data_IF_409745068422
#
_entry.id   IF_409745068422
#
_cell.length_a   1.000
_cell.length_b   1.000
_cell.length_c   1.000
_cell.angle_alpha   90.00
_cell.angle_beta   90.00
_cell.angle_gamma   90.00
#
_symmetry.space_group_name_H-M   'P 1'
#
loop_
_entity.id
_entity.type
_entity.pdbx_description
1 polymer ?
#
# COMPACT_ATOMS: atom_id res chain seq x y z
N UNK A 1 34.28 -3.14 11.03
CA UNK A 1 33.78 -2.43 10.04
C UNK A 1 32.08 -1.94 11.09
N UNK A 2 31.50 -0.75 11.07
CA UNK A 2 30.54 -0.65 11.85
C UNK A 2 29.09 -0.60 11.04
N UNK A 3 28.36 -1.69 10.64
CA UNK A 3 26.95 -1.26 9.95
C UNK A 3 26.19 -0.22 10.41
N UNK A 4 25.83 0.21 9.44
CA UNK A 4 24.78 1.72 10.34
C UNK A 4 23.58 1.27 10.88
N UNK A 5 23.69 1.51 12.39
CA UNK A 5 22.43 0.89 12.79
C UNK A 5 21.05 0.88 12.01
N UNK A 6 20.82 0.06 11.86
CA UNK A 6 19.46 -0.81 11.50
C UNK A 6 18.82 0.14 11.95
N UNK A 7 18.28 1.48 10.67
CA UNK A 7 16.63 2.23 10.85
C UNK A 7 15.73 1.43 11.32
N UNK A 8 15.22 0.98 12.49
CA UNK A 8 13.67 0.69 12.55
C UNK A 8 12.27 1.78 12.20
N UNK A 9 12.26 1.34 11.17
CA UNK A 9 11.27 2.32 10.94
C UNK A 9 9.12 1.52 11.15
N UNK A 10 9.04 2.02 11.81
CA UNK A 10 7.70 1.84 12.44
C UNK A 10 7.04 1.15 11.21
N UNK A 11 6.09 0.04 10.98
CA UNK A 11 5.52 -0.07 10.03
C UNK A 11 3.96 -0.78 10.62
N UNK A 12 2.74 -0.48 9.70
CA UNK A 12 1.40 -0.62 11.08
C UNK A 12 0.79 -1.95 9.35
N UNK A 13 0.99 -2.99 10.30
CA UNK A 13 0.16 -4.33 9.46
C UNK A 13 -1.04 -4.51 9.13
N UNK A 14 -1.94 -4.24 7.92
CA UNK A 14 -3.28 -4.86 7.97
C UNK A 14 -3.04 -5.78 7.20
N UNK A 15 -4.45 -6.91 7.83
CA UNK A 15 -4.49 -7.60 6.92
C UNK A 15 -6.09 -7.86 5.96
N UNK A 16 -5.44 -7.96 4.55
CA UNK A 16 -6.29 -8.12 3.91
C UNK A 16 -7.17 -9.21 3.00
N UNK A 17 -8.21 -9.22 2.31
CA UNK A 17 -8.24 -10.42 1.50
C UNK A 17 -8.00 -9.59 0.13
N UNK A 18 -7.57 -10.65 -0.51
CA UNK A 18 -7.57 -10.50 -2.20
C UNK A 18 -8.58 -10.70 -2.87
N UNK A 19 -9.22 -9.99 -3.42
CA UNK A 19 -10.53 -10.17 -4.49
C UNK A 19 -10.19 -9.97 -5.63
N UNK A 20 -9.13 -9.51 -6.73
CA UNK A 20 -8.55 -9.08 -8.23
C UNK A 20 -7.14 -8.79 -8.08
N UNK A 21 -6.78 -9.90 -8.84
CA UNK A 21 -4.84 -9.93 -8.97
C UNK A 21 -4.91 -8.89 -10.35
N UNK A 22 -4.26 -8.08 -10.64
CA UNK A 22 -4.19 -7.23 -12.08
C UNK A 22 -3.17 -8.07 -12.80
N UNK A 23 -1.77 -8.23 -12.16
CA UNK A 23 -0.28 -8.41 -12.20
C UNK A 23 0.13 -9.34 -11.31
N UNK A 24 0.79 -10.78 -11.52
CA UNK A 24 1.43 -11.32 -10.28
C UNK A 24 0.72 -12.59 -9.82
N UNK A 25 1.01 -13.51 -9.04
CA UNK A 25 1.22 -14.73 -8.72
C UNK A 25 0.29 -14.95 -7.66
N UNK A 26 -0.21 -14.12 -6.78
CA UNK A 26 -1.18 -13.69 -5.49
C UNK A 26 -2.77 -14.40 -6.37
N UNK A 27 -3.43 -15.31 -5.52
CA UNK A 27 -4.42 -16.16 -5.65
C UNK A 27 -5.81 -14.91 -5.44
N UNK A 28 -7.14 -15.01 -5.92
CA UNK A 28 -7.74 -14.15 -5.27
C UNK A 28 -8.41 -14.93 -4.30
N UNK A 29 -8.88 -14.56 -3.43
CA UNK A 29 -9.73 -15.10 -1.86
C UNK A 29 -8.55 -15.04 -0.99
N UNK A 30 -7.04 -14.90 -1.43
CA UNK A 30 -6.19 -15.39 -0.36
C UNK A 30 -6.10 -14.23 0.83
N UNK A 31 -5.48 -14.61 2.14
CA UNK A 31 -5.97 -13.48 2.95
C UNK A 31 -4.13 -12.84 3.17
N UNK A 32 -3.57 -11.74 3.12
CA UNK A 32 -2.37 -11.69 3.06
C UNK A 32 -2.04 -10.25 4.41
N UNK A 33 -1.30 -10.00 4.81
CA UNK A 33 -0.52 -8.70 5.51
C UNK A 33 0.17 -7.70 4.29
N UNK A 34 -0.44 -7.01 4.83
CA UNK A 34 0.03 -5.53 3.70
C UNK A 34 0.80 -4.11 5.24
N UNK A 35 1.84 -3.87 4.92
CA UNK A 35 2.25 -3.07 5.88
C UNK A 35 2.19 -1.57 5.06
N UNK A 36 2.09 -0.76 5.84
CA UNK A 36 1.77 0.93 5.90
C UNK A 36 2.83 1.33 6.13
N UNK A 37 3.91 2.47 6.34
CA UNK A 37 4.70 2.72 6.85
C UNK A 37 4.51 3.54 8.10
N UNK A 38 5.15 4.30 8.98
CA UNK A 38 4.58 4.57 10.23
C UNK A 38 3.66 3.71 11.43
N UNK A 39 3.61 4.04 12.41
CA UNK A 39 3.12 3.36 13.31
C UNK A 39 4.40 3.61 14.83
N UNK A 40 3.63 2.28 15.61
CA UNK A 40 4.57 1.84 16.88
C UNK A 40 5.32 1.03 16.98
N UNK A 41 6.57 0.39 17.00
CA UNK A 41 7.61 -0.34 17.20
C UNK A 41 8.37 -0.54 18.87
N UNK A 42 8.13 -0.62 19.75
CA UNK A 42 8.86 -0.50 20.83
C UNK A 42 8.33 0.47 21.21
N UNK A 43 9.63 0.92 21.21
CA UNK A 43 9.93 2.53 21.92
C UNK A 43 9.66 3.38 21.29
N UNK A 44 9.64 3.35 19.88
CA UNK A 44 9.84 3.52 18.11
C UNK A 44 8.46 4.28 17.91
N UNK A 45 8.02 5.52 17.15
CA UNK A 45 6.51 5.76 17.04
C UNK A 45 6.89 7.05 15.90
N UNK A 46 6.11 6.82 14.76
CA UNK A 46 6.18 7.56 13.11
C UNK A 46 4.57 7.64 12.79
N UNK A 47 4.45 9.06 12.59
CA UNK A 47 3.36 9.02 11.58
C UNK A 47 2.97 7.97 10.41
N UNK A 48 1.57 7.37 10.92
CA UNK A 48 1.08 6.40 9.95
C UNK A 48 1.14 7.58 8.48
N UNK A 49 1.80 6.62 7.50
CA UNK A 49 2.11 7.18 6.02
C UNK A 49 0.66 7.29 5.15
N UNK A 50 -0.27 5.92 5.99
CA UNK A 50 -1.55 5.60 5.52
C UNK A 50 -2.38 5.28 5.87
N UNK A 51 -3.65 5.32 6.45
CA UNK A 51 -4.37 4.82 7.23
C UNK A 51 -5.92 3.92 6.13
N UNK A 52 -5.60 2.38 6.31
CA UNK A 52 -6.87 1.75 5.70
C UNK A 52 -7.16 1.88 6.36
N UNK A 53 -9.15 1.69 5.83
CA UNK A 53 -10.10 1.62 6.84
C UNK A 53 -11.31 0.28 6.12
N UNK A 54 -11.64 -0.74 7.47
CA UNK A 54 -12.36 -1.68 7.54
C UNK A 54 -13.14 -1.70 6.28
N UNK A 55 -13.80 -2.45 5.23
CA UNK A 55 -14.77 -2.52 4.56
C UNK A 55 -14.58 -1.95 3.19
N UNK A 56 -13.76 -1.21 2.91
CA UNK A 56 -12.96 -0.61 1.92
C UNK A 56 -12.16 -1.47 0.69
N UNK A 57 -12.14 -0.90 -0.33
CA UNK A 57 -11.42 -1.51 -1.60
C UNK A 57 -10.32 -0.46 -2.10
N UNK A 58 -9.23 -1.41 -2.14
CA UNK A 58 -7.76 -0.72 -2.03
C UNK A 58 -7.30 -1.25 -3.45
N UNK A 59 -6.29 -0.58 -4.31
CA UNK A 59 -5.53 -1.09 -5.17
C UNK A 59 -3.78 -0.97 -4.55
N UNK A 60 -3.18 -2.02 -4.04
CA UNK A 60 -2.34 -2.21 -3.94
C UNK A 60 -1.10 -2.32 -4.94
N UNK A 61 0.14 -1.94 -4.86
CA UNK A 61 1.27 -2.35 -5.94
C UNK A 61 2.11 -2.99 -4.79
N UNK A 62 2.83 -4.59 -4.27
CA UNK A 62 3.57 -5.02 -4.10
C UNK A 62 4.68 -5.83 -3.50
N UNK A 63 5.11 -6.16 -2.98
CA UNK A 63 6.33 -6.83 -3.09
C UNK A 63 6.08 -7.97 -1.69
N UNK A 64 7.27 -9.27 -1.99
CA UNK A 64 7.34 -9.60 -0.95
C UNK A 64 8.34 -9.36 -0.39
N UNK A 65 7.41 -9.41 1.60
CA UNK A 65 8.42 -9.39 2.09
C UNK A 65 9.75 -10.46 2.51
N UNK A 66 10.78 -10.32 2.53
CA UNK A 66 12.56 -11.34 2.34
C UNK A 66 12.02 -11.84 3.76
N UNK A 67 11.11 -11.39 4.69
CA UNK A 67 11.30 -11.82 6.22
C UNK A 67 10.38 -12.89 6.35
N UNK A 68 9.37 -13.26 5.97
CA UNK A 68 8.54 -14.30 5.98
C UNK A 68 7.18 -14.22 4.96
N UNK A 69 6.85 -14.74 4.61
CA UNK A 69 5.24 -14.90 3.92
C UNK A 69 4.14 -15.19 4.65
N UNK A 70 3.03 -14.50 4.71
CA UNK A 70 2.89 -13.56 3.39
C UNK A 70 2.95 -12.24 3.89
N UNK A 71 3.34 -11.78 4.21
CA UNK A 71 4.09 -10.35 4.23
C UNK A 71 4.02 -9.97 2.89
N UNK A 72 3.82 -8.62 2.53
CA UNK A 72 3.88 -7.86 1.18
C UNK A 72 4.20 -6.24 2.28
N UNK A 73 5.39 -5.41 1.39
CA UNK A 73 5.61 -4.72 1.42
C UNK A 73 5.06 -3.44 0.17
N UNK A 74 4.93 -2.46 0.25
CA UNK A 74 4.49 -1.62 -0.75
C UNK A 74 5.86 -0.85 -1.18
N UNK A 75 6.05 -1.23 -2.34
CA UNK A 75 7.87 -0.84 -3.08
C UNK A 75 8.08 0.80 -3.25
N UNK A 76 7.02 1.76 -3.13
CA UNK A 76 7.62 3.22 -3.20
C UNK A 76 7.07 4.31 -3.15
N UNK A 77 6.03 4.31 -1.74
CA UNK A 77 5.46 5.32 -1.42
C UNK A 77 4.65 6.80 -2.83
N UNK A 78 3.15 6.86 -2.78
CA UNK A 78 1.73 5.93 -2.26
C UNK A 78 1.60 4.75 -3.05
N UNK A 79 2.02 3.63 -2.51
CA UNK A 79 1.36 2.36 -3.28
C UNK A 79 0.58 1.89 -3.05
N UNK A 80 -1.17 2.59 -2.38
CA UNK A 80 -2.10 2.21 -1.95
C UNK A 80 -3.16 2.91 -2.61
N UNK A 81 -3.72 2.89 -3.57
CA UNK A 81 -5.02 3.52 -4.34
C UNK A 81 -6.46 3.06 -3.79
N UNK A 82 -7.28 4.17 -4.15
CA UNK A 82 -8.89 3.81 -4.15
C UNK A 82 -9.29 4.73 -5.06
N UNK A 83 -10.13 3.76 -5.63
CA UNK A 83 -11.35 4.37 -6.77
C UNK A 83 -12.29 5.11 -6.25
N UNK A 84 -12.13 6.04 -5.79
CA UNK A 84 -13.34 7.45 -5.49
C UNK A 84 -13.68 8.48 -6.73
N UNK A 85 -15.29 8.97 -6.83
CA UNK A 85 -15.55 9.73 -7.76
C UNK A 85 -15.58 9.40 -9.33
N UNK A 86 -15.45 7.94 -9.49
CA UNK A 86 -15.08 7.32 -11.14
C UNK A 86 -13.07 7.81 -10.84
N UNK A 87 -12.64 7.94 -10.06
CA UNK A 87 -10.63 8.37 -10.47
C UNK A 87 -10.04 7.59 -9.57
N UNK A 88 -8.69 7.31 -9.81
CA UNK A 88 -7.69 6.96 -9.00
C UNK A 88 -7.65 7.69 -8.19
N UNK A 89 -7.34 7.45 -6.88
CA UNK A 89 -6.78 8.60 -5.60
C UNK A 89 -5.69 7.66 -5.03
N UNK A 90 -4.85 8.33 -5.00
CA UNK A 90 -3.23 8.17 -3.58
C UNK A 90 -3.73 7.84 -2.70
N UNK A 91 -3.92 6.44 -1.57
CA UNK A 91 -3.84 6.57 -0.26
C UNK A 91 -2.73 7.15 0.70
N UNK A 92 -2.79 8.32 1.20
CA UNK A 92 -1.48 8.81 1.71
C UNK A 92 -2.43 10.03 2.61
N UNK A 93 -1.33 9.90 4.32
CA UNK A 93 -1.70 10.91 4.72
C UNK A 93 -0.58 11.91 4.47
N UNK A 94 0.47 11.88 3.66
CA UNK A 94 1.63 12.59 3.30
C UNK A 94 1.20 13.48 2.14
N UNK A 95 0.61 14.77 2.64
CA UNK A 95 0.01 15.81 1.90
C UNK A 95 0.55 16.38 0.31
N UNK A 96 1.97 16.22 0.19
CA UNK A 96 2.39 16.14 -1.41
C UNK A 96 2.46 14.98 -1.93
N UNK A 97 1.55 13.80 -1.42
CA UNK A 97 1.29 12.61 -2.59
C UNK A 97 0.01 12.57 -2.87
N UNK A 98 -0.95 13.44 -1.80
CA UNK A 98 -2.16 13.27 -2.56
C UNK A 98 -2.75 13.92 -3.50
N UNK A 99 -2.01 14.84 -4.01
CA UNK A 99 -1.86 15.53 -5.31
C UNK A 99 -1.91 14.73 -6.25
N UNK A 100 -0.63 14.20 -6.52
CA UNK A 100 -0.02 13.37 -7.33
C UNK A 100 -0.80 12.56 -7.86
N UNK A 101 -1.55 11.75 -7.95
CA UNK A 101 -2.62 10.93 -8.57
C UNK A 101 -3.89 11.69 -8.60
N UNK A 102 -4.63 12.48 -8.00
CA UNK A 102 -5.07 13.68 -8.64
C UNK A 102 -5.27 14.49 -10.00
N UNK A 103 -4.08 14.83 -10.09
CA UNK A 103 -3.10 15.92 -10.97
C UNK A 103 -3.01 15.03 -12.29
N UNK A 104 -3.24 13.44 -12.51
CA UNK A 104 -2.60 12.91 -13.39
C UNK A 104 -4.03 12.22 -14.18
N UNK A 105 -5.39 12.60 -13.72
CA UNK A 105 -6.65 13.00 -14.14
C UNK A 105 -6.90 10.90 -14.35
N UNK A 106 -6.48 10.54 -14.41
CA UNK A 106 -6.71 8.71 -14.70
C UNK A 106 -7.70 8.62 -14.07
N UNK A 107 -8.75 7.96 -14.92
CA UNK A 107 -10.44 7.88 -14.44
C UNK A 107 -10.47 6.15 -14.36
N UNK A 108 -11.14 5.75 -13.61
CA UNK A 108 -11.34 4.47 -13.45
C UNK A 108 -11.55 3.40 -14.74
N UNK A 109 -12.16 3.97 -15.85
CA UNK A 109 -12.37 3.35 -16.90
C UNK A 109 -10.55 3.30 -17.53
N UNK A 110 -9.88 4.79 -17.21
CA UNK A 110 -8.85 4.32 -18.56
C UNK A 110 -7.52 3.61 -17.40
N UNK A 111 -7.88 3.14 -15.99
CA UNK A 111 -6.96 2.48 -15.34
C UNK A 111 -7.20 1.06 -15.50
N UNK A 112 -8.70 0.81 -15.46
CA UNK A 112 -8.93 -1.06 -15.76
C UNK A 112 -8.52 -1.18 -17.43
N UNK A 113 -8.79 -0.30 -18.77
CA UNK A 113 -8.07 -0.62 -20.02
C UNK A 113 -6.46 -0.95 -19.99
N UNK A 114 -5.63 -0.54 -18.72
CA UNK A 114 -4.41 -0.64 -18.79
C UNK A 114 -4.29 -2.09 -18.26
N UNK A 115 -5.35 -3.15 -18.03
CA UNK A 115 -5.29 -4.60 -17.19
C UNK A 115 -6.39 -5.38 -18.21
N UNK A 116 -6.20 -5.36 -19.17
CA UNK A 116 -7.40 -5.80 -20.60
C UNK A 116 -6.84 -6.25 -21.35
#
# INVERSE_FOLDING_TARGET
MNYPSRVVVPGTAYHVTVTKVLKGDLEPGSQIKIAAGGGTYKTEKASLRATLLAGEKYIFTIAPNGADAPHYYGIIEPFIYQIKDNRVVAVSNIEKYKSTFQATKISEAEFWSKFE
#
